data_IF_760162961141
#
_entry.id   IF_760162961141
#
_cell.length_a   1.000
_cell.length_b   1.000
_cell.length_c   1.000
_cell.angle_alpha   90.00
_cell.angle_beta   90.00
_cell.angle_gamma   90.00
#
_symmetry.space_group_name_H-M   'P 1'
#
loop_
_entity.id
_entity.type
_entity.pdbx_description
1 polymer ?
#
# COMPACT_ATOMS: atom_id res chain seq x y z
N UNK A 1 -75.69 52.30 38.09
CA UNK A 1 -75.69 51.33 38.98
C UNK A 1 -74.74 50.01 38.57
N UNK A 2 -73.33 50.45 38.15
CA UNK A 2 -72.15 49.48 37.25
C UNK A 2 -71.55 48.31 38.30
N UNK A 3 -72.05 47.25 37.83
CA UNK A 3 -71.61 45.66 38.12
C UNK A 3 -70.31 46.09 37.25
N UNK A 4 -69.07 45.62 38.12
CA UNK A 4 -68.04 44.73 37.71
C UNK A 4 -67.94 43.30 37.82
N UNK A 5 -67.48 43.07 36.61
CA UNK A 5 -67.04 41.79 36.21
C UNK A 5 -65.05 41.69 36.86
N UNK A 6 -64.82 40.64 37.28
CA UNK A 6 -63.54 40.19 37.83
C UNK A 6 -63.02 39.24 36.92
N UNK A 7 -62.29 39.69 36.15
CA UNK A 7 -62.05 37.62 35.21
C UNK A 7 -60.37 37.45 35.91
N UNK A 8 -60.85 36.29 36.36
CA UNK A 8 -59.31 35.66 37.27
C UNK A 8 -58.61 35.29 35.86
N UNK A 9 -57.70 35.50 35.42
CA UNK A 9 -56.64 34.50 34.70
C UNK A 9 -55.73 33.46 35.47
N UNK A 10 -56.18 32.16 34.99
CA UNK A 10 -55.52 31.05 35.55
C UNK A 10 -54.09 31.32 34.27
N UNK A 11 -52.59 31.23 34.66
CA UNK A 11 -51.66 31.16 34.07
C UNK A 11 -51.09 29.59 34.47
N UNK A 12 -51.38 28.62 33.05
CA UNK A 12 -51.04 27.19 33.14
C UNK A 12 -49.83 27.79 32.96
N UNK A 13 -48.89 26.85 34.12
CA UNK A 13 -47.20 26.94 33.35
C UNK A 13 -47.23 25.54 33.09
N UNK A 14 -47.08 25.67 31.42
CA UNK A 14 -46.44 24.60 30.84
C UNK A 14 -45.03 24.12 31.00
N UNK A 15 -44.49 23.49 31.72
CA UNK A 15 -43.24 22.65 31.66
C UNK A 15 -43.14 22.01 30.76
N UNK A 16 -41.83 22.52 29.67
CA UNK A 16 -41.71 21.92 28.25
C UNK A 16 -40.26 21.16 29.04
N UNK A 17 -40.26 19.80 29.28
CA UNK A 17 -39.31 18.92 29.63
C UNK A 17 -38.29 18.68 28.10
N UNK A 18 -37.68 19.60 27.96
CA UNK A 18 -36.71 19.43 27.22
C UNK A 18 -36.04 18.19 27.13
N UNK A 19 -36.31 17.02 25.74
CA UNK A 19 -35.38 15.99 25.77
C UNK A 19 -34.52 16.52 24.83
N UNK A 20 -32.86 16.65 25.76
CA UNK A 20 -31.52 16.48 25.60
C UNK A 20 -31.04 14.88 24.56
N UNK A 21 -31.37 15.67 23.43
CA UNK A 21 -31.06 14.20 22.37
C UNK A 21 -28.87 14.19 22.48
N UNK A 22 -29.15 13.41 23.14
CA UNK A 22 -27.55 12.93 23.33
C UNK A 22 -26.90 13.23 22.05
N UNK A 23 -26.13 13.63 21.56
CA UNK A 23 -25.97 13.69 20.09
C UNK A 23 -24.38 12.33 20.48
N UNK A 24 -25.14 11.58 20.36
CA UNK A 24 -24.00 10.32 19.88
C UNK A 24 -23.38 10.90 18.57
N UNK A 25 -21.44 11.38 19.67
CA UNK A 25 -20.33 11.59 18.30
C UNK A 25 -20.22 10.21 17.78
N UNK A 26 -20.33 10.78 16.54
CA UNK A 26 -19.74 9.93 15.45
C UNK A 26 -18.16 9.42 16.00
N UNK A 27 -18.07 7.84 15.98
CA UNK A 27 -16.60 7.31 16.38
C UNK A 27 -15.68 8.16 15.42
N UNK A 28 -14.47 8.59 16.03
CA UNK A 28 -13.75 9.42 15.44
C UNK A 28 -13.09 8.52 14.25
N UNK A 29 -12.57 8.40 12.94
CA UNK A 29 -12.61 7.86 12.17
C UNK A 29 -11.24 7.59 12.50
N UNK A 30 -10.82 6.58 12.00
CA UNK A 30 -9.00 6.26 12.11
C UNK A 30 -8.78 7.23 11.04
N UNK A 31 -7.26 7.90 11.62
CA UNK A 31 -7.01 9.05 10.88
C UNK A 31 -5.64 8.80 9.59
N UNK A 32 -5.23 7.35 10.30
CA UNK A 32 -4.25 6.72 9.69
C UNK A 32 -4.34 5.22 9.55
N UNK A 33 -3.41 4.54 8.42
CA UNK A 33 -3.29 2.98 8.28
C UNK A 33 -2.19 2.75 9.87
N UNK A 34 -2.42 2.23 10.69
CA UNK A 34 -1.46 1.89 11.19
C UNK A 34 -1.88 0.35 12.01
N UNK A 35 -1.21 -0.36 13.34
CA UNK A 35 -1.66 -1.45 13.85
C UNK A 35 -3.20 -1.97 13.88
N UNK A 36 -3.48 -0.97 14.03
CA UNK A 36 -5.10 -1.19 14.81
C UNK A 36 -6.27 -1.36 13.56
N UNK A 37 -5.34 -0.47 12.71
CA UNK A 37 -6.52 -0.37 11.37
C UNK A 37 -5.86 -1.29 10.31
N UNK A 38 -5.22 -1.98 9.96
CA UNK A 38 -4.93 -3.12 8.88
C UNK A 38 -5.15 -4.88 9.21
N UNK A 39 -5.57 -5.10 8.44
CA UNK A 39 -6.23 -6.80 8.74
C UNK A 39 -5.14 -7.48 7.96
N UNK A 40 -4.51 -8.28 7.87
CA UNK A 40 -3.86 -9.48 8.04
C UNK A 40 -4.62 -10.66 7.41
N UNK A 41 -4.30 -11.06 6.21
CA UNK A 41 -5.25 -11.69 5.47
C UNK A 41 -4.42 -12.99 5.63
N UNK A 42 -5.12 -14.01 5.74
CA UNK A 42 -4.10 -15.38 5.91
C UNK A 42 -4.52 -16.79 4.93
N UNK A 43 -3.76 -16.89 4.22
CA UNK A 43 -4.46 -18.22 3.48
C UNK A 43 -3.98 -19.59 4.83
N UNK A 44 -5.24 -20.47 4.90
CA UNK A 44 -4.93 -21.23 6.53
C UNK A 44 -5.01 -22.62 5.95
N UNK A 45 -4.68 -22.99 4.43
CA UNK A 45 -4.25 -23.56 3.50
C UNK A 45 -3.09 -23.43 3.46
N UNK A 46 -1.78 -22.97 3.32
CA UNK A 46 -0.30 -22.41 3.43
C UNK A 46 0.47 -22.27 4.84
N UNK A 47 1.13 -23.39 5.16
CA UNK A 47 1.77 -23.02 6.38
C UNK A 47 2.48 -21.76 6.54
N UNK A 48 3.35 -21.18 5.41
CA UNK A 48 4.48 -20.36 4.93
C UNK A 48 3.24 -18.73 5.55
N UNK A 49 2.01 -18.88 4.77
CA UNK A 49 0.98 -18.07 5.57
C UNK A 49 0.71 -17.97 6.17
N UNK A 50 0.64 -19.15 7.10
CA UNK A 50 -0.17 -19.02 8.67
C UNK A 50 1.44 -18.54 9.59
N UNK A 51 2.35 -19.28 9.27
CA UNK A 51 3.73 -18.22 9.68
C UNK A 51 3.98 -16.87 10.17
N UNK A 52 3.63 -16.48 8.54
CA UNK A 52 4.47 -14.92 8.05
C UNK A 52 2.75 -13.94 9.00
N UNK A 53 1.57 -14.57 8.94
CA UNK A 53 0.63 -13.58 9.43
C UNK A 53 0.63 -13.79 10.69
N UNK A 54 0.97 -14.90 11.34
CA UNK A 54 1.39 -15.10 13.30
C UNK A 54 2.23 -13.93 13.52
N UNK A 55 3.69 -13.81 12.73
CA UNK A 55 4.67 -12.98 12.90
C UNK A 55 4.35 -11.42 12.44
N UNK A 56 3.72 -11.38 11.55
CA UNK A 56 3.50 -9.96 11.38
C UNK A 56 2.23 -9.56 12.16
N UNK A 57 1.73 -10.11 12.95
CA UNK A 57 0.73 -9.70 14.11
C UNK A 57 1.32 -9.78 15.11
N UNK A 58 2.36 -10.34 15.51
CA UNK A 58 3.02 -10.22 16.82
C UNK A 58 3.85 -9.66 16.82
N UNK A 59 4.55 -9.58 16.18
CA UNK A 59 5.76 -8.30 15.87
C UNK A 59 5.25 -6.39 15.50
N UNK A 60 3.86 -6.51 14.97
CA UNK A 60 3.17 -4.99 15.12
C UNK A 60 1.82 -5.35 15.73
N UNK A 61 1.82 -6.13 17.08
CA UNK A 61 1.10 -5.77 17.68
C UNK A 61 -0.73 -5.51 16.83
N UNK A 62 -0.78 -5.90 15.93
CA UNK A 62 -1.95 -6.23 15.32
C UNK A 62 -3.00 -6.88 16.34
N UNK A 63 -4.42 -6.65 16.60
CA UNK A 63 -5.31 -6.86 17.38
C UNK A 63 -5.46 -8.22 16.74
N UNK A 64 -5.90 -9.60 17.43
CA UNK A 64 -6.39 -10.83 16.95
C UNK A 64 -7.79 -10.67 15.90
N UNK A 65 -8.42 -9.94 16.29
CA UNK A 65 -9.82 -9.55 15.52
C UNK A 65 -9.44 -9.18 13.83
N UNK A 66 -8.11 -8.35 14.00
CA UNK A 66 -7.77 -7.87 12.37
C UNK A 66 -7.22 -9.31 11.72
N UNK A 67 -7.05 -10.56 12.13
CA UNK A 67 -6.37 -12.01 11.43
C UNK A 67 -6.96 -12.31 11.02
N UNK A 68 -7.47 -12.48 9.70
CA UNK A 68 -8.64 -13.07 9.07
C UNK A 68 -8.00 -14.18 8.62
N UNK A 69 -8.51 -15.45 8.80
CA UNK A 69 -8.08 -16.27 8.03
C UNK A 69 -9.49 -17.28 6.75
N UNK A 70 -8.58 -16.81 5.77
CA UNK A 70 -9.29 -17.67 5.04
C UNK A 70 -8.59 -19.09 4.12
N UNK A 71 -8.91 -19.81 3.32
CA UNK A 71 -8.62 -21.21 2.43
C UNK A 71 -8.56 -20.98 1.14
N UNK A 72 -7.95 -21.09 0.50
CA UNK A 72 -7.60 -21.13 -1.19
C UNK A 72 -6.48 -22.27 -1.56
N UNK A 73 -6.23 -22.64 -2.99
CA UNK A 73 -5.61 -23.36 -3.10
C UNK A 73 -4.11 -22.71 -3.07
N UNK A 74 -3.02 -23.13 -3.14
CA UNK A 74 -1.46 -23.09 -3.34
C UNK A 74 -1.22 -23.33 -4.36
N UNK A 75 0.12 -22.47 -4.47
CA UNK A 75 1.44 -22.73 -5.47
C UNK A 75 0.47 -22.13 -7.10
N UNK A 76 -0.63 -21.96 -7.46
CA UNK A 76 -1.14 -21.26 -8.42
C UNK A 76 -0.81 -19.65 -8.45
N UNK A 77 0.03 -19.43 -9.95
CA UNK A 77 0.16 -17.86 -9.98
C UNK A 77 -0.79 -17.11 -10.35
N UNK A 78 -2.18 -17.65 -10.25
CA UNK A 78 -3.53 -17.36 -10.71
C UNK A 78 -4.70 -17.84 -9.93
N UNK A 79 -5.80 -16.57 -9.36
CA UNK A 79 -6.71 -17.02 -8.63
C UNK A 79 -7.89 -17.04 -9.75
N UNK A 80 -8.83 -17.79 -9.75
CA UNK A 80 -10.13 -17.75 -10.43
C UNK A 80 -10.79 -16.02 -9.98
N UNK A 81 -11.69 -15.57 -10.89
CA UNK A 81 -12.33 -14.53 -10.41
C UNK A 81 -13.59 -15.33 -9.29
N UNK A 82 -13.68 -16.60 -10.12
CA UNK A 82 -15.17 -17.04 -9.10
C UNK A 82 -15.00 -17.35 -7.45
N UNK A 83 -13.59 -17.90 -7.40
CA UNK A 83 -12.66 -17.99 -6.36
C UNK A 83 -12.20 -16.91 -5.34
N UNK A 84 -11.81 -15.87 -5.90
CA UNK A 84 -11.85 -14.63 -5.29
C UNK A 84 -12.73 -14.30 -4.79
N UNK A 85 -13.57 -14.38 -5.76
CA UNK A 85 -15.10 -13.29 -5.25
C UNK A 85 -15.64 -13.78 -3.72
N UNK A 86 -15.69 -15.40 -3.74
CA UNK A 86 -15.88 -16.00 -2.50
C UNK A 86 -14.91 -15.52 -1.43
N UNK A 87 -13.55 -16.05 -1.71
CA UNK A 87 -12.35 -15.43 -0.82
C UNK A 87 -12.89 -14.05 -0.14
N UNK A 88 -13.09 -12.81 -1.35
CA UNK A 88 -13.09 -11.76 -1.03
C UNK A 88 -14.28 -11.28 0.07
N UNK A 89 -15.43 -12.03 -0.49
CA UNK A 89 -17.12 -11.88 0.44
C UNK A 89 -16.60 -12.13 2.01
N UNK A 90 -15.85 -13.25 1.87
CA UNK A 90 -15.45 -14.17 3.30
C UNK A 90 -14.47 -12.53 4.23
N UNK A 91 -13.51 -12.59 3.52
CA UNK A 91 -12.30 -11.12 4.17
C UNK A 91 -13.68 -9.98 4.23
N UNK A 92 -14.20 -9.48 3.32
CA UNK A 92 -15.29 -8.63 3.76
C UNK A 92 -16.21 -8.63 4.97
N UNK A 93 -16.91 -9.85 4.75
CA UNK A 93 -17.77 -9.75 6.03
C UNK A 93 -16.87 -9.80 7.37
N UNK A 94 -15.69 -10.56 7.50
CA UNK A 94 -14.86 -10.35 8.44
C UNK A 94 -14.38 -9.41 8.95
N UNK A 95 -13.88 -8.48 8.24
CA UNK A 95 -13.33 -7.15 8.27
C UNK A 95 -13.71 -6.33 9.22
N UNK A 96 -13.03 -5.87 10.38
CA UNK A 96 -13.75 -4.77 11.76
C UNK A 96 -13.58 -3.23 10.45
N UNK A 97 -14.94 -2.73 11.00
CA UNK A 97 -15.41 -1.94 10.42
C UNK A 97 -14.15 -0.76 10.62
N UNK A 98 -13.14 -0.55 11.34
CA UNK A 98 -12.56 0.44 11.61
C UNK A 98 -11.03 0.33 10.33
N UNK A 99 -10.69 -0.77 9.80
CA UNK A 99 -10.01 -1.34 8.76
C UNK A 99 -9.83 -0.47 8.01
N UNK A 100 -8.48 -0.18 7.25
CA UNK A 100 -8.43 0.81 6.51
C UNK A 100 -7.37 0.19 5.25
N UNK A 101 -6.69 -0.55 5.32
CA UNK A 101 -5.89 -1.62 4.37
C UNK A 101 -5.85 -3.17 5.05
N UNK A 102 -5.44 -4.03 4.04
CA UNK A 102 -4.96 -5.22 4.20
C UNK A 102 -3.38 -5.61 3.58
N UNK A 103 -2.92 -6.55 4.60
CA UNK A 103 -1.62 -7.32 4.19
C UNK A 103 -1.91 -8.84 3.90
N UNK A 104 -1.44 -8.97 3.30
CA UNK A 104 -1.99 -10.10 2.64
C UNK A 104 -0.29 -11.00 2.37
N UNK A 105 -0.01 -12.23 3.44
CA UNK A 105 0.75 -13.20 3.55
C UNK A 105 1.05 -14.65 2.74
N UNK A 106 1.05 -14.47 1.74
CA UNK A 106 1.52 -15.03 0.40
C UNK A 106 2.53 -14.47 -0.51
N UNK A 107 3.13 -15.27 -1.57
CA UNK A 107 3.86 -14.75 -2.69
C UNK A 107 2.61 -15.16 -3.86
N UNK A 108 2.07 -16.26 -4.09
CA UNK A 108 1.59 -16.87 -4.98
C UNK A 108 -0.10 -17.00 -4.18
N UNK A 109 -1.20 -17.04 -5.18
CA UNK A 109 -1.69 -16.52 -6.00
C UNK A 109 -1.47 -14.38 -6.13
N UNK A 110 -0.53 -14.46 -6.85
CA UNK A 110 0.22 -12.65 -7.29
C UNK A 110 -1.25 -11.82 -8.30
N UNK A 111 -2.20 -12.75 -9.06
CA UNK A 111 -3.00 -12.77 -10.04
C UNK A 111 -4.40 -12.92 -10.21
N UNK A 112 -5.41 -11.89 -10.05
CA UNK A 112 -6.94 -12.69 -10.74
C UNK A 112 -7.33 -12.37 -11.85
N UNK A 113 -7.17 -12.69 -13.09
CA UNK A 113 -7.66 -12.53 -14.06
C UNK A 113 -6.43 -11.76 -15.01
N UNK A 114 -7.58 -10.55 -14.85
CA UNK A 114 -6.30 -9.53 -15.40
C UNK A 114 -5.72 -8.48 -14.43
N UNK A 115 -6.55 -8.58 -13.31
CA UNK A 115 -5.86 -7.79 -11.90
C UNK A 115 -4.63 -8.46 -11.47
N UNK A 116 -3.97 -7.40 -11.02
CA UNK A 116 -3.00 -7.95 -9.73
C UNK A 116 -4.20 -8.11 -8.36
N UNK A 117 -3.58 -9.13 -7.50
CA UNK A 117 -4.19 -9.46 -6.25
C UNK A 117 -4.47 -8.51 -5.69
N UNK A 118 -3.07 -7.82 -5.17
CA UNK A 118 -3.62 -6.35 -4.30
C UNK A 118 -4.62 -5.23 -4.42
N UNK A 119 -5.08 -5.34 -6.13
CA UNK A 119 -5.85 -4.11 -6.66
C UNK A 119 -7.50 -5.56 -6.80
N UNK A 120 -7.29 -6.31 -6.81
CA UNK A 120 -8.45 -7.19 -6.49
C UNK A 120 -8.87 -6.86 -5.11
N UNK A 121 -7.98 -7.02 -4.23
CA UNK A 121 -8.86 -7.35 -2.69
C UNK A 121 -8.78 -5.65 -2.59
N UNK A 122 -8.03 -4.44 -2.80
CA UNK A 122 -8.68 -3.21 -2.58
C UNK A 122 -9.70 -3.21 -3.55
N UNK A 123 -10.44 -2.85 -4.76
CA UNK A 123 -11.03 -2.62 -5.45
C UNK A 123 -12.35 -3.21 -5.52
N UNK A 124 -11.99 -4.64 -5.30
CA UNK A 124 -13.12 -5.63 -5.91
C UNK A 124 -12.25 -6.17 -7.51
N UNK A 125 -12.91 -7.42 -7.98
CA UNK A 125 -12.87 -7.57 -9.51
C UNK A 125 -13.52 -6.83 -10.22
N UNK A 126 -13.11 -5.78 -10.90
CA UNK A 126 -13.50 -4.89 -11.91
C UNK A 126 -12.80 -4.71 -13.63
N UNK A 127 -13.39 -4.80 -14.37
CA UNK A 127 -12.79 -4.66 -15.44
C UNK A 127 -12.28 -3.63 -16.12
N UNK A 128 -13.06 -2.73 -15.10
CA UNK A 128 -12.35 -1.05 -15.64
C UNK A 128 -10.96 -0.70 -15.21
N UNK A 129 -10.42 -1.65 -15.11
CA UNK A 129 -9.51 -1.88 -13.98
C UNK A 129 -8.28 -2.91 -14.73
N UNK A 130 -8.97 -3.53 -15.71
CA UNK A 130 -7.90 -4.52 -16.74
C UNK A 130 -7.42 -3.34 -18.17
N UNK A 131 -6.51 -3.84 -18.79
CA UNK A 131 -5.82 -3.07 -19.65
C UNK A 131 -6.06 -4.00 -20.56
N UNK A 132 -6.86 -4.95 -20.84
CA UNK A 132 -7.36 -5.44 -22.46
C UNK A 132 -6.77 -4.97 -23.39
N UNK A 133 -5.23 -5.28 -23.65
CA UNK A 133 -4.63 -4.44 -24.83
C UNK A 133 -3.48 -3.54 -24.03
N UNK A 134 -3.01 -2.77 -24.78
CA UNK A 134 -2.37 -1.77 -24.42
C UNK A 134 -3.27 -0.58 -24.42
N UNK A 135 -4.17 -0.46 -23.39
CA UNK A 135 -4.87 0.53 -22.98
C UNK A 135 -4.73 1.08 -21.80
N UNK A 136 -5.32 2.46 -21.76
CA UNK A 136 -5.70 3.20 -19.59
C UNK A 136 -6.60 2.42 -19.39
N UNK A 137 -6.11 2.14 -18.29
CA UNK A 137 -7.01 2.02 -17.19
C UNK A 137 -7.98 2.54 -16.50
N UNK A 138 -8.87 2.15 -15.51
CA UNK A 138 -8.98 3.37 -14.16
C UNK A 138 -8.73 3.79 -13.53
N UNK A 139 -8.48 4.63 -12.92
CA UNK A 139 -8.15 6.09 -12.21
C UNK A 139 -8.05 5.51 -11.06
N UNK A 140 -7.03 5.53 -9.80
CA UNK A 140 -7.20 4.92 -8.84
C UNK A 140 -7.55 6.27 -7.43
N UNK A 141 -8.81 6.35 -7.39
CA UNK A 141 -9.56 7.25 -6.74
C UNK A 141 -8.27 7.84 -5.50
N UNK A 142 -7.04 6.68 -5.02
CA UNK A 142 -6.33 7.31 -4.13
C UNK A 142 -4.72 7.65 -4.36
N UNK A 143 -4.69 7.79 -5.61
CA UNK A 143 -3.70 8.74 -6.37
C UNK A 143 -3.34 9.69 -6.33
N UNK A 144 -2.47 10.08 -5.49
CA UNK A 144 -2.01 11.26 -4.99
C UNK A 144 -3.02 12.17 -4.05
N UNK A 145 -4.20 11.12 -3.58
CA UNK A 145 -5.08 11.58 -2.35
C UNK A 145 -4.22 12.08 -1.21
N UNK A 146 -5.25 13.10 -0.22
CA UNK A 146 -4.67 13.83 1.09
C UNK A 146 -5.61 12.77 2.07
N UNK A 147 -6.49 11.91 1.48
CA UNK A 147 -6.78 11.16 2.70
C UNK A 147 -6.04 9.97 3.27
N UNK A 148 -6.18 10.41 4.66
CA UNK A 148 -5.52 9.04 5.19
C UNK A 148 -6.74 7.85 5.77
N UNK A 149 -8.14 7.91 5.54
CA UNK A 149 -8.46 7.13 5.95
C UNK A 149 -9.49 6.31 4.67
N UNK A 150 -8.65 5.64 3.64
CA UNK A 150 -8.99 5.25 2.31
C UNK A 150 -10.32 4.27 2.21
N UNK A 151 -10.88 3.96 3.39
CA UNK A 151 -11.95 2.77 3.51
C UNK A 151 -13.19 3.26 3.27
N UNK A 152 -13.01 4.47 4.22
CA UNK A 152 -14.09 5.56 4.52
C UNK A 152 -14.39 6.48 3.31
N UNK A 153 -13.11 7.08 2.66
CA UNK A 153 -13.52 8.65 2.13
C UNK A 153 -13.73 8.41 0.44
N UNK A 154 -12.77 6.71 0.24
CA UNK A 154 -12.81 6.55 -0.88
C UNK A 154 -13.85 5.18 -1.09
N UNK A 155 -14.24 4.76 -0.39
CA UNK A 155 -14.68 2.83 -0.33
C UNK A 155 -13.83 2.22 -0.96
N UNK A 156 -12.03 2.04 -0.50
CA UNK A 156 -11.50 1.04 -0.58
C UNK A 156 -10.34 1.09 0.48
N UNK A 157 -9.64 -0.08 -0.06
CA UNK A 157 -8.94 -0.82 1.30
C UNK A 157 -7.37 -1.14 0.47
N UNK A 158 -6.44 -0.23 0.30
CA UNK A 158 -5.29 -0.82 -0.22
C UNK A 158 -4.69 -1.78 0.38
N UNK A 159 -4.16 -2.82 -0.47
CA UNK A 159 -3.52 -3.97 0.01
C UNK A 159 -2.14 -4.25 -0.30
N UNK A 160 -1.38 -5.21 0.71
CA UNK A 160 -0.11 -5.36 0.17
C UNK A 160 0.38 -6.44 0.56
N UNK A 161 1.25 -7.22 -0.29
CA UNK A 161 1.57 -8.52 -0.08
C UNK A 161 3.20 -8.22 0.65
N UNK A 162 2.73 -9.30 2.00
CA UNK A 162 3.87 -9.01 2.88
C UNK A 162 4.37 -10.53 2.38
N UNK A 163 5.48 -11.12 1.86
CA UNK A 163 5.61 -12.02 1.15
C UNK A 163 7.57 -12.13 0.66
N UNK A 164 7.86 -13.34 0.50
CA UNK A 164 9.68 -13.69 0.28
C UNK A 164 9.54 -14.90 -0.35
N UNK A 165 10.75 -15.52 -0.76
CA UNK A 165 10.97 -16.85 -0.91
C UNK A 165 10.66 -18.10 0.27
N UNK A 166 10.77 -17.33 1.46
CA UNK A 166 10.90 -18.20 2.50
C UNK A 166 11.08 -17.61 3.83
N UNK A 167 10.44 -17.84 5.05
CA UNK A 167 10.24 -17.47 5.97
C UNK A 167 11.31 -16.72 7.06
N UNK A 168 12.30 -17.17 6.58
CA UNK A 168 13.53 -16.25 7.33
C UNK A 168 13.71 -14.93 6.45
N UNK A 169 13.56 -14.98 5.40
CA UNK A 169 13.33 -13.62 4.35
C UNK A 169 12.18 -12.53 4.50
N UNK A 170 11.27 -13.08 4.68
CA UNK A 170 10.04 -12.66 5.16
C UNK A 170 9.78 -12.13 6.53
N UNK A 171 10.20 -12.49 7.83
CA UNK A 171 10.78 -12.21 8.72
C UNK A 171 12.00 -10.84 9.13
N UNK A 172 13.31 -11.19 8.48
CA UNK A 172 14.24 -9.77 7.76
C UNK A 172 13.16 -8.49 7.27
N UNK A 173 12.24 -9.17 6.44
CA UNK A 173 11.82 -7.67 5.76
C UNK A 173 10.33 -7.22 6.82
N UNK A 174 10.04 -8.02 7.79
CA UNK A 174 9.18 -7.34 8.73
C UNK A 174 9.91 -6.63 9.56
N UNK A 175 11.19 -7.21 9.98
CA UNK A 175 11.87 -6.67 10.91
C UNK A 175 12.78 -4.95 10.51
N UNK A 176 13.21 -5.31 9.46
CA UNK A 176 13.65 -3.74 8.72
C UNK A 176 12.42 -2.58 8.75
N UNK A 177 11.31 -3.18 8.33
CA UNK A 177 10.21 -2.26 8.34
C UNK A 177 9.92 -1.56 9.63
N UNK A 178 9.99 -2.32 10.85
CA UNK A 178 9.90 -2.29 12.19
C UNK A 178 11.07 -1.21 12.62
N UNK A 179 12.15 -1.58 12.29
CA UNK A 179 13.36 -0.83 12.86
C UNK A 179 13.36 0.17 12.00
N UNK A 180 12.72 0.58 11.03
CA UNK A 180 12.44 1.63 10.23
C UNK A 180 11.62 2.81 10.71
N UNK A 181 11.00 2.41 11.71
CA UNK A 181 9.68 3.57 11.99
C UNK A 181 10.70 4.85 12.93
N UNK A 182 10.08 5.94 12.42
CA UNK A 182 10.21 7.33 13.15
C UNK A 182 11.93 7.19 13.14
N UNK A 183 12.67 6.09 12.50
CA UNK A 183 14.28 6.69 12.63
C UNK A 183 14.65 7.84 11.62
N UNK A 184 14.25 8.51 10.80
CA UNK A 184 14.31 9.74 9.87
C UNK A 184 15.92 9.12 9.31
N UNK A 185 16.23 7.83 8.48
CA UNK A 185 17.08 8.21 8.16
C UNK A 185 17.51 9.39 7.39
N UNK A 186 19.23 9.18 6.90
CA UNK A 186 19.88 10.01 5.96
C UNK A 186 20.05 9.08 4.79
N UNK A 187 20.12 9.69 3.49
CA UNK A 187 20.16 8.49 2.49
C UNK A 187 19.75 9.39 1.17
N UNK A 188 20.06 8.64 -0.10
CA UNK A 188 19.70 9.18 -1.16
C UNK A 188 18.76 8.55 -2.07
N UNK A 189 18.36 8.90 -2.93
CA UNK A 189 17.21 8.56 -3.51
C UNK A 189 18.02 8.56 -4.78
N UNK A 190 18.01 7.07 -5.51
CA UNK A 190 19.21 7.46 -7.11
C UNK A 190 18.11 6.58 -8.25
N UNK A 191 17.69 7.77 -9.08
CA UNK A 191 16.92 8.01 -10.21
C UNK A 191 17.71 7.62 -11.38
N UNK A 192 17.83 6.64 -12.23
CA UNK A 192 18.36 6.17 -13.52
C UNK A 192 17.91 5.55 -14.81
N UNK A 193 17.90 7.10 -15.40
CA UNK A 193 18.24 7.18 -17.02
C UNK A 193 18.63 5.89 -17.29
N UNK A 194 18.00 5.20 -18.15
CA UNK A 194 18.87 3.96 -18.39
C UNK A 194 19.06 3.84 -20.10
N UNK A 195 19.88 2.95 -20.52
CA UNK A 195 19.75 3.18 -22.10
C UNK A 195 18.24 2.10 -22.70
N UNK A 196 18.28 1.72 -21.84
CA UNK A 196 16.31 1.00 -22.58
C UNK A 196 15.44 2.15 -22.73
N UNK A 197 15.22 2.99 -23.70
CA UNK A 197 14.58 3.34 -23.74
C UNK A 197 12.64 3.37 -23.12
N UNK A 198 12.65 2.26 -23.81
CA UNK A 198 11.17 1.34 -23.34
C UNK A 198 10.32 1.43 -21.84
N UNK A 199 11.90 1.01 -20.92
CA UNK A 199 11.63 1.10 -20.01
C UNK A 199 12.42 2.05 -19.05
N UNK A 200 12.79 3.59 -19.56
CA UNK A 200 13.13 4.70 -19.00
C UNK A 200 11.84 5.83 -19.31
N UNK A 201 10.71 4.78 -19.73
CA UNK A 201 9.50 5.93 -20.06
C UNK A 201 9.04 6.83 -18.89
N UNK A 202 8.75 6.52 -17.53
CA UNK A 202 8.88 7.32 -16.44
C UNK A 202 9.91 8.21 -15.98
N UNK A 203 11.11 8.49 -16.43
CA UNK A 203 11.62 9.53 -16.05
C UNK A 203 11.18 10.79 -16.29
N UNK A 204 9.93 10.82 -16.85
CA UNK A 204 9.72 11.96 -16.80
C UNK A 204 8.89 12.29 -15.34
N UNK A 205 8.46 11.45 -14.37
CA UNK A 205 8.04 11.62 -13.16
C UNK A 205 9.08 11.26 -12.35
N UNK A 206 10.31 11.57 -12.54
CA UNK A 206 11.44 12.01 -11.52
C UNK A 206 11.58 13.44 -10.74
N UNK A 207 11.09 13.74 -9.49
CA UNK A 207 12.13 15.23 -9.18
C UNK A 207 12.87 15.84 -9.33
N UNK A 208 12.74 17.01 -9.45
CA UNK A 208 14.03 17.73 -9.57
C UNK A 208 15.28 17.39 -8.78
N UNK A 209 16.33 17.28 -9.47
CA UNK A 209 17.31 17.02 -8.21
C UNK A 209 17.29 18.25 -6.66
N UNK A 210 16.98 19.05 -6.99
CA UNK A 210 16.71 20.66 -5.95
C UNK A 210 15.86 20.16 -5.47
N UNK A 211 14.57 19.34 -5.76
CA UNK A 211 13.25 19.72 -4.67
C UNK A 211 13.51 18.93 -3.44
N UNK A 212 14.23 18.19 -3.36
CA UNK A 212 14.61 17.97 -1.84
C UNK A 212 15.02 19.04 -0.48
N UNK A 213 13.88 19.67 -0.04
CA UNK A 213 13.95 20.80 0.38
C UNK A 213 14.10 20.21 1.90
N UNK A 214 14.06 18.76 2.13
CA UNK A 214 13.83 17.91 3.10
C UNK A 214 15.29 17.34 3.22
N UNK A 215 16.21 17.68 4.32
CA UNK A 215 17.64 17.49 5.03
C UNK A 215 18.05 16.12 5.43
N UNK A 216 17.03 15.51 4.82
CA UNK A 216 17.02 13.62 5.10
C UNK A 216 17.42 12.76 4.10
N UNK A 217 17.10 13.88 2.80
CA UNK A 217 17.35 12.69 1.32
C UNK A 217 17.55 13.78 0.37
N UNK A 218 19.00 12.90 -0.27
CA UNK A 218 19.81 13.37 -1.33
C UNK A 218 18.95 12.67 -2.91
N UNK A 219 18.77 13.77 -3.72
CA UNK A 219 18.09 13.58 -5.00
C UNK A 219 19.26 12.99 -6.17
N UNK A 220 19.37 11.74 -6.54
CA UNK A 220 21.25 11.81 -7.45
C UNK A 220 20.00 11.30 -8.67
N UNK A 221 20.13 11.95 -10.30
CA UNK A 221 19.80 11.76 -11.25
C UNK A 221 20.23 11.06 -12.03
N UNK A 222 21.18 9.77 -12.38
CA UNK A 222 22.42 9.17 -13.23
C UNK A 222 21.64 8.65 -14.27
N UNK A 223 22.76 9.08 -14.95
CA UNK A 223 22.85 8.32 -16.54
C UNK A 223 23.81 7.32 -17.04
N UNK A 224 22.94 5.89 -16.46
CA UNK A 224 23.66 4.51 -16.63
C UNK A 224 22.41 3.60 -16.36
N UNK A 225 23.35 2.48 -16.44
CA UNK A 225 21.97 1.46 -16.19
C UNK A 225 22.05 0.25 -15.20
N UNK A 226 23.15 0.70 -14.36
CA UNK A 226 23.80 -0.23 -12.84
C UNK A 226 24.02 0.98 -12.02
N UNK A 227 23.73 0.66 -10.34
CA UNK A 227 23.74 1.54 -9.57
C UNK A 227 24.80 0.52 -8.88
N UNK A 228 26.11 0.83 -8.27
CA UNK A 228 26.85 -0.31 -7.71
C UNK A 228 27.81 0.36 -6.45
N UNK A 229 28.03 -0.25 -5.43
CA UNK A 229 29.19 0.48 -4.65
C UNK A 229 28.13 1.80 -3.87
N UNK A 230 26.94 1.86 -3.65
CA UNK A 230 26.01 2.45 -2.39
C UNK A 230 25.69 1.85 -1.30
N UNK A 231 25.59 3.02 -0.19
CA UNK A 231 25.84 2.30 1.15
C UNK A 231 24.43 3.11 2.25
N UNK A 232 23.66 3.94 1.52
CA UNK A 232 23.07 5.15 1.49
C UNK A 232 21.42 5.05 0.90
N UNK A 233 21.23 3.97 0.27
CA UNK A 233 20.17 3.52 -0.72
C UNK A 233 18.67 3.67 0.21
N UNK A 234 18.08 4.49 0.20
CA UNK A 234 16.69 5.33 0.67
C UNK A 234 15.50 4.85 -0.56
N UNK A 235 15.96 5.37 -1.28
CA UNK A 235 15.15 5.04 -2.82
C UNK A 235 15.88 5.21 -3.80
N UNK A 236 15.25 3.65 -4.77
CA UNK A 236 16.26 3.44 -5.79
C UNK A 236 15.29 2.94 -7.13
N UNK A 237 14.93 3.99 -7.74
CA UNK A 237 14.25 3.91 -9.19
C UNK A 237 14.69 3.72 -10.85
N UNK A 238 14.38 2.84 -11.46
CA UNK A 238 14.98 2.18 -12.97
C UNK A 238 14.34 1.93 -13.92
N UNK A 239 14.43 1.35 -14.77
CA UNK A 239 13.91 0.96 -16.15
C UNK A 239 14.90 0.38 -16.43
N UNK A 240 14.67 -1.27 -16.54
CA UNK A 240 15.21 -2.41 -17.08
C UNK A 240 14.40 -3.62 -16.46
N UNK A 241 14.21 -4.70 -17.73
CA UNK A 241 13.74 -5.97 -17.28
C UNK A 241 14.31 -7.18 -16.15
N UNK A 242 16.16 -6.58 -16.46
CA UNK A 242 16.56 -7.10 -15.24
C UNK A 242 17.67 -6.03 -14.38
N UNK A 243 17.76 -5.75 -13.53
CA UNK A 243 18.52 -4.81 -12.52
C UNK A 243 20.26 -6.10 -12.07
N UNK A 244 20.89 -5.56 -13.19
CA UNK A 244 22.48 -5.92 -11.55
C UNK A 244 23.42 -5.36 -10.45
N UNK A 245 24.52 -6.12 -9.92
CA UNK A 245 24.88 -5.21 -8.94
C UNK A 245 24.35 -5.21 -7.71
N UNK A 246 22.93 -5.36 -6.80
CA UNK A 246 22.16 -5.27 -6.03
C UNK A 246 22.65 -5.76 -4.80
N UNK A 247 24.30 -6.71 -4.85
CA UNK A 247 24.49 -7.00 -3.84
C UNK A 247 25.82 -6.49 -4.04
N UNK A 248 25.79 -5.44 -4.14
CA UNK A 248 26.75 -4.42 -3.55
C UNK A 248 26.44 -3.06 -2.73
N UNK A 249 24.76 -3.00 -2.68
CA UNK A 249 23.93 -1.69 -2.53
C UNK A 249 23.50 -2.38 -0.79
N UNK A 250 23.60 -1.04 -0.06
CA UNK A 250 22.98 -1.61 0.98
C UNK A 250 22.05 -0.49 1.05
N UNK A 251 20.84 -1.13 1.14
CA UNK A 251 19.76 -0.63 1.40
C UNK A 251 19.20 -0.04 3.07
N UNK A 252 18.76 1.11 2.97
CA UNK A 252 18.88 1.18 4.83
C UNK A 252 17.08 0.71 4.89
N UNK A 253 17.21 0.55 6.28
CA UNK A 253 15.68 0.28 6.52
C UNK A 253 14.92 1.09 6.46
N UNK A 254 13.20 0.63 5.93
CA UNK A 254 12.45 1.25 5.26
C UNK A 254 12.56 1.91 3.63
N UNK A 255 13.69 1.03 2.70
CA UNK A 255 14.15 1.76 1.57
C UNK A 255 12.89 1.20 0.80
N UNK A 256 12.65 1.66 -0.51
CA UNK A 256 11.82 1.90 -1.52
C UNK A 256 12.71 1.27 -2.74
N UNK A 257 12.26 0.50 -2.99
CA UNK A 257 13.30 0.43 -4.51
C UNK A 257 12.13 -1.05 -5.96
N UNK A 258 12.15 0.07 -6.81
CA UNK A 258 11.40 -0.51 -7.95
C UNK A 258 11.58 -0.61 -9.27
N UNK A 259 11.29 -1.39 -10.45
CA UNK A 259 12.00 -1.34 -11.74
C UNK A 259 10.76 -1.11 -12.68
N UNK A 260 10.95 0.02 -13.57
CA UNK A 260 9.68 -0.65 -14.36
C UNK A 260 9.96 -1.64 -15.48
N UNK A 261 9.10 -2.54 -15.36
CA UNK A 261 9.12 -3.72 -16.49
C UNK A 261 8.32 -4.09 -16.57
N UNK A 262 7.65 -5.33 -17.45
CA UNK A 262 6.10 -5.77 -17.95
C UNK A 262 5.61 -7.08 -16.61
N UNK A 263 6.53 -7.57 -16.39
CA UNK A 263 6.16 -8.44 -15.25
C UNK A 263 7.37 -8.77 -14.06
N UNK A 264 7.39 -7.54 -13.69
CA UNK A 264 7.99 -7.75 -12.18
C UNK A 264 7.36 -8.07 -11.11
N UNK A 265 5.94 -8.11 -10.85
CA UNK A 265 5.14 -8.34 -10.14
C UNK A 265 4.83 -9.99 -10.33
N UNK A 266 5.41 -10.77 -10.88
CA UNK A 266 4.75 -11.86 -11.53
C UNK A 266 6.03 -12.37 -10.17
N UNK A 267 5.67 -12.89 -8.94
CA UNK A 267 6.71 -12.77 -7.82
C UNK A 267 7.28 -14.06 -7.74
N UNK A 268 6.78 -15.09 -8.82
CA UNK A 268 6.99 -16.45 -8.52
C UNK A 268 7.61 -17.40 -9.62
N UNK A 269 7.68 -16.86 -10.82
CA UNK A 269 7.58 -17.74 -11.99
C UNK A 269 7.80 -16.41 -12.83
N UNK A 270 8.27 -15.21 -13.03
CA UNK A 270 8.91 -14.22 -13.78
C UNK A 270 10.10 -14.26 -14.74
N UNK A 271 9.49 -13.85 -16.20
CA UNK A 271 10.68 -14.43 -16.85
C UNK A 271 12.01 -13.28 -16.72
N UNK A 272 11.49 -12.15 -16.05
CA UNK A 272 12.18 -10.63 -16.22
C UNK A 272 12.66 -10.84 -14.55
N UNK A 273 13.26 -9.80 -14.01
CA UNK A 273 13.39 -9.53 -12.69
C UNK A 273 12.67 -9.49 -11.88
N UNK A 274 12.08 -10.57 -11.10
CA UNK A 274 10.60 -10.26 -9.64
C UNK A 274 11.18 -9.21 -8.91
N UNK A 275 10.09 -8.06 -8.17
CA UNK A 275 10.07 -7.47 -7.43
C UNK A 275 10.80 -7.93 -6.44
N UNK A 276 10.45 -9.52 -5.87
CA UNK A 276 10.99 -10.16 -4.59
C UNK A 276 12.69 -9.83 -4.62
N UNK A 277 13.26 -9.75 -5.61
CA UNK A 277 14.55 -9.90 -5.61
C UNK A 277 15.14 -8.16 -5.12
N UNK A 278 14.17 -6.97 -5.30
CA UNK A 278 14.57 -6.01 -4.30
C UNK A 278 14.65 -6.21 -2.77
N UNK A 279 13.54 -6.93 -2.23
CA UNK A 279 13.55 -7.26 -0.94
C UNK A 279 14.27 -8.24 -0.30
N UNK A 280 14.60 -8.99 -1.56
CA UNK A 280 15.92 -10.31 -0.73
C UNK A 280 17.49 -9.25 -0.88
N UNK A 281 17.51 -8.09 -1.66
CA UNK A 281 19.12 -7.20 -1.65
C UNK A 281 18.51 -5.85 -0.21
N UNK A 282 17.57 -6.07 -0.10
CA UNK A 282 17.02 -5.33 1.30
C UNK A 282 15.98 -4.25 1.33
N UNK A 283 15.77 -4.23 0.21
CA UNK A 283 14.65 -2.94 0.30
C UNK A 283 13.47 -3.28 1.17
N UNK A 284 12.68 -2.28 1.56
CA UNK A 284 11.48 -3.23 2.26
C UNK A 284 10.28 -2.82 1.70
N UNK A 285 10.26 -2.18 0.39
CA UNK A 285 9.24 -1.95 -0.11
C UNK A 285 9.15 -2.26 -1.92
N UNK A 286 8.61 -2.57 -2.38
CA UNK A 286 8.73 -2.69 -4.08
C UNK A 286 7.37 -2.92 -4.52
N UNK A 287 7.39 -3.06 -6.34
CA UNK A 287 6.54 -3.06 -6.88
C UNK A 287 6.74 -3.76 -8.37
N UNK A 288 5.81 -3.85 -8.91
CA UNK A 288 5.36 -4.67 -10.80
C UNK A 288 4.60 -5.26 -10.74
N UNK A 289 4.11 -4.86 -11.99
CA UNK A 289 2.98 -5.46 -13.15
C UNK A 289 3.09 -7.00 -13.04
N UNK A 290 2.05 -7.34 -13.40
CA UNK A 290 1.45 -8.95 -13.39
C UNK A 290 0.68 -9.12 -15.04
N UNK A 291 0.72 -8.30 -15.59
CA UNK A 291 0.17 -8.39 -16.98
C UNK A 291 0.51 -6.84 -17.88
N UNK A 292 1.11 -7.44 -19.18
CA UNK A 292 1.59 -6.42 -20.09
C UNK A 292 1.01 -5.22 -19.76
N UNK A 293 1.55 -4.17 -19.35
CA UNK A 293 1.36 -2.63 -18.57
C UNK A 293 1.60 -1.76 -19.79
N UNK A 294 2.15 -1.94 -21.05
CA UNK A 294 2.41 -1.57 -22.33
C UNK A 294 2.65 0.30 -22.42
N UNK A 295 3.81 0.30 -21.65
CA UNK A 295 4.92 1.29 -21.69
C UNK A 295 3.99 2.55 -20.99
N UNK A 296 2.74 2.23 -20.51
CA UNK A 296 2.38 3.34 -19.73
C UNK A 296 2.73 3.63 -18.48
N UNK A 297 3.78 5.13 -18.43
CA UNK A 297 3.97 5.24 -16.88
C UNK A 297 3.31 5.15 -15.77
N UNK A 298 1.71 5.78 -16.16
CA UNK A 298 0.73 6.08 -15.27
C UNK A 298 0.38 4.44 -14.31
N UNK A 299 0.89 3.24 -14.92
CA UNK A 299 0.70 1.19 -14.31
C UNK A 299 1.85 1.14 -13.53
N UNK A 300 3.02 2.43 -13.08
CA UNK A 300 3.72 2.37 -12.38
C UNK A 300 3.98 3.15 -11.20
N UNK A 301 4.78 2.74 -10.64
CA UNK A 301 5.30 4.01 -9.47
C UNK A 301 5.65 5.38 -10.08
N UNK A 302 4.71 6.39 -9.30
CA UNK A 302 5.64 7.95 -9.68
C UNK A 302 6.76 8.29 -8.31
N UNK A 303 7.76 8.05 -8.54
CA UNK A 303 8.82 8.12 -7.88
C UNK A 303 9.11 9.45 -6.88
N UNK A 304 8.27 10.50 -7.64
CA UNK A 304 8.44 12.31 -6.96
C UNK A 304 6.63 11.67 -6.24
N UNK A 305 5.96 11.36 -6.67
CA UNK A 305 4.78 11.18 -5.15
C UNK A 305 5.33 10.51 -4.40
N UNK A 306 6.35 8.79 -4.70
CA UNK A 306 6.51 8.14 -3.51
C UNK A 306 7.37 8.84 -2.63
N UNK A 307 8.61 9.30 -2.91
CA UNK A 307 9.57 10.14 -1.61
C UNK A 307 8.50 11.28 -1.24
N UNK A 308 7.64 11.86 -2.07
CA UNK A 308 7.27 12.93 -1.00
C UNK A 308 6.14 12.47 -0.28
N UNK A 309 5.25 11.46 -0.28
CA UNK A 309 4.56 11.08 0.26
C UNK A 309 5.31 10.09 1.54
N UNK A 310 6.09 9.23 1.02
CA UNK A 310 7.04 8.67 2.74
C UNK A 310 7.71 9.85 3.29
N UNK A 311 8.03 10.85 2.64
CA UNK A 311 9.08 12.08 3.78
C UNK A 311 8.03 13.14 4.56
N UNK A 312 6.74 12.72 3.38
CA UNK A 312 5.73 13.33 4.79
C UNK A 312 5.16 12.28 6.18
N UNK A 313 6.06 11.75 6.25
CA UNK A 313 5.14 10.92 7.25
C UNK A 313 4.28 9.45 7.05
N UNK A 314 3.94 9.38 5.96
CA UNK A 314 3.09 8.04 5.66
C UNK A 314 3.31 7.03 5.26
N UNK A 315 2.85 5.86 5.22
CA UNK A 315 3.17 4.39 5.69
C UNK A 315 3.75 4.29 3.89
N UNK A 316 4.31 2.67 4.26
CA UNK A 316 5.23 2.53 2.75
C UNK A 316 3.54 2.31 1.96
N UNK A 317 2.70 1.48 2.76
CA UNK A 317 1.44 1.27 1.74
C UNK A 317 0.68 2.80 1.28
N UNK A 318 0.30 3.59 2.05
CA UNK A 318 0.04 4.64 1.98
C UNK A 318 1.11 5.67 0.53
N UNK A 319 2.30 5.77 0.69
CA UNK A 319 2.82 6.34 0.04
C UNK A 319 2.89 5.15 -1.36
N UNK A 320 3.28 4.30 -1.58
CA UNK A 320 3.00 3.40 -2.44
C UNK A 320 1.75 3.45 -3.55
N UNK A 321 0.48 3.35 -2.98
CA UNK A 321 -0.85 3.33 -3.16
C UNK A 321 -1.11 4.55 -3.69
N UNK A 322 -0.92 5.68 -2.90
CA UNK A 322 -0.93 7.15 -3.89
C UNK A 322 -0.10 7.35 -4.83
N UNK A 323 1.30 6.57 -5.64
CA UNK A 323 2.02 6.82 -6.38
C UNK A 323 1.72 6.54 -7.67
N UNK A 324 0.36 5.21 -7.75
CA UNK A 324 -0.36 4.41 -9.22
C UNK A 324 -1.22 4.84 -9.50
N UNK A 325 -1.23 5.86 -10.60
CA UNK A 325 -2.77 6.04 -11.34
C UNK A 325 -3.48 5.22 -11.63
N UNK A 326 -2.92 3.98 -12.25
CA UNK A 326 -3.45 3.05 -12.94
C UNK A 326 -2.96 1.34 -12.72
N UNK A 327 -3.68 1.37 -10.95
CA UNK A 327 -2.50 0.08 -9.90
C UNK A 327 -3.63 -1.26 -10.54
N UNK A 328 -4.35 -1.37 -11.34
CA UNK A 328 -5.17 -2.97 -11.98
C UNK A 328 -4.37 -3.62 -12.08
N UNK A 329 -3.03 -3.82 -12.57
CA UNK A 329 -2.32 -4.53 -13.03
C UNK A 329 -0.75 -4.69 -11.81
N UNK A 330 -0.93 -3.66 -10.96
CA UNK A 330 0.51 -3.71 -10.30
C UNK A 330 0.33 -4.20 -8.71
N UNK A 331 1.22 -5.31 -8.88
CA UNK A 331 1.70 -5.82 -7.22
C UNK A 331 2.42 -4.82 -6.08
N UNK A 332 1.90 -4.64 -5.18
CA UNK A 332 2.20 -4.12 -4.14
C UNK A 332 2.99 -5.27 -3.26
N UNK A 333 4.15 -4.94 -3.10
CA UNK A 333 4.72 -5.80 -1.99
C UNK A 333 5.59 -5.21 -1.16
N UNK A 334 6.01 -5.61 0.41
CA UNK A 334 7.26 -5.23 1.15
C UNK A 334 6.24 -5.18 2.64
N UNK A 335 6.94 -4.42 3.35
CA UNK A 335 6.27 -4.08 4.90
C UNK A 335 5.44 -2.80 4.86
N UNK A 336 3.81 -3.37 4.78
CA UNK A 336 2.97 -2.40 4.88
C UNK A 336 3.15 -0.88 5.58
N UNK A 337 3.72 -1.44 6.79
CA UNK A 337 3.40 -0.11 7.96
C UNK A 337 4.33 0.35 8.04
N UNK A 338 5.91 0.28 7.84
CA UNK A 338 7.10 0.83 7.61
C UNK A 338 6.31 2.52 7.42
N UNK A 339 7.12 3.29 8.51
CA UNK A 339 7.32 4.56 8.64
C UNK A 339 8.42 5.59 9.00
N UNK A 340 9.53 5.44 8.33
CA UNK A 340 10.82 6.04 8.79
C UNK A 340 11.23 7.41 9.01
N UNK A 341 9.80 8.13 8.32
CA UNK A 341 10.15 9.83 8.83
C UNK A 341 8.25 10.00 9.30
N UNK A 342 7.79 9.23 9.46
CA UNK A 342 6.65 9.54 10.64
C UNK A 342 7.65 9.97 12.21
N UNK A 343 6.75 10.90 12.44
CA UNK A 343 7.12 11.92 13.61
C UNK A 343 6.48 11.05 14.64
N UNK A 344 7.35 10.93 16.12
CA UNK A 344 6.21 10.75 17.19
C UNK A 344 5.72 11.79 17.18
N UNK A 345 4.29 11.84 18.19
CA UNK A 345 3.49 12.99 18.09
C UNK A 345 3.69 13.38 20.04
#
# INVERSE_FOLDING_TARGET
>A
MYLRIVCVLLLLQGGVAGAQESARSAPAHATRIDQTTIAVIVNAADPLSLSVGEYYAYRRRIPGSNVIRVTFATGAAEMSVREFLRIKAQVDTATPYNVQAFALTWAAPYRVGCMSITSAFAFGYDRSFCADGCRPTRLSPYFNSPSLAPAFDLHMRPAMMVAGRGLPEIKALIDRGIASDGASPRGTAYLLLTTDKARASRVLMYPAAESSGDAFIHIEILKQDVLEHRSDVMFYFTGLASVTGLDTLRFLPGAVADHLTSFGGMLTDSRQMSALKWLEAGATGSYGTVVEPCNFPQKFSDPAVVIRKYLSGETLIEAYWKSVAWPGQGVFVGEPLAAPFRRSE
#
